data_IF_298772353866
#
_entry.id   IF_298772353866
#
_cell.length_a   1.000
_cell.length_b   1.000
_cell.length_c   1.000
_cell.angle_alpha   90.00
_cell.angle_beta   90.00
_cell.angle_gamma   90.00
#
_symmetry.space_group_name_H-M   'P 1'
#
loop_
_entity.id
_entity.type
_entity.pdbx_description
1 polymer ?
#
# COMPACT_ATOMS: atom_id res chain seq x y z
N UNK A 1 -19.61 -21.53 -6.34
CA UNK A 1 -20.26 -20.80 -5.55
C UNK A 1 -18.71 -19.27 -5.44
N UNK A 2 -18.85 -17.75 -6.73
CA UNK A 2 -17.63 -17.19 -6.39
C UNK A 2 -17.80 -16.72 -5.23
N UNK A 3 -16.77 -16.80 -4.73
CA UNK A 3 -16.74 -15.96 -2.86
C UNK A 3 -16.43 -14.65 -3.19
N UNK A 4 -16.92 -13.82 -3.03
CA UNK A 4 -17.04 -12.56 -2.92
C UNK A 4 -16.67 -11.62 -1.22
N UNK A 5 -15.70 -11.13 -1.12
CA UNK A 5 -15.32 -10.54 0.20
C UNK A 5 -16.34 -9.29 -0.02
N UNK A 6 -16.68 -8.57 1.43
CA UNK A 6 -17.51 -7.43 1.32
C UNK A 6 -16.85 -6.76 2.87
N UNK A 7 -16.06 -5.37 2.82
CA UNK A 7 -15.93 -4.59 3.71
C UNK A 7 -16.21 -3.56 4.02
N UNK A 8 -17.17 -3.42 5.12
CA UNK A 8 -17.84 -1.87 5.15
C UNK A 8 -19.72 -2.12 4.70
N UNK A 9 -19.86 -1.27 5.20
CA UNK A 9 -21.51 -1.29 4.68
C UNK A 9 -21.80 -1.34 3.03
N UNK A 10 -22.26 -1.80 2.45
CA UNK A 10 -22.52 -1.47 1.11
C UNK A 10 -23.71 -1.85 0.94
N UNK A 11 -24.26 0.32 0.51
CA UNK A 11 -25.79 0.40 0.15
C UNK A 11 -26.26 -0.72 -0.89
N UNK A 12 -27.70 -0.98 -0.79
CA UNK A 12 -28.84 -1.26 -1.62
C UNK A 12 -28.89 -0.78 -3.03
N UNK A 13 -28.79 0.79 -2.58
CA UNK A 13 -29.07 1.63 -3.69
C UNK A 13 -27.55 2.09 -4.21
N UNK A 14 -27.50 2.90 -5.43
CA UNK A 14 -26.40 3.68 -5.91
C UNK A 14 -26.79 4.81 -5.43
N UNK A 15 -25.62 6.08 -5.35
CA UNK A 15 -26.24 7.31 -5.19
C UNK A 15 -26.73 7.78 -3.74
N UNK A 16 -26.43 6.93 -2.76
CA UNK A 16 -26.71 6.87 -0.87
C UNK A 16 -25.59 8.39 -0.73
N UNK A 17 -26.42 9.41 0.09
CA UNK A 17 -25.88 9.88 1.04
C UNK A 17 -25.20 9.54 2.62
N UNK A 18 -24.30 9.16 2.66
CA UNK A 18 -23.68 9.02 4.04
C UNK A 18 -23.65 10.08 5.08
N UNK A 19 -23.91 9.69 5.94
CA UNK A 19 -24.47 10.96 6.83
C UNK A 19 -24.13 10.71 8.65
N UNK A 20 -23.56 11.65 9.09
CA UNK A 20 -23.35 11.32 10.48
C UNK A 20 -24.45 11.12 11.39
N UNK A 21 -23.94 11.16 12.89
CA UNK A 21 -25.16 11.19 14.08
C UNK A 21 -26.20 12.47 13.68
N UNK A 22 -25.64 13.51 13.28
CA UNK A 22 -26.37 14.87 13.25
C UNK A 22 -26.53 15.54 11.82
N UNK A 23 -26.59 14.11 11.08
CA UNK A 23 -27.63 14.71 9.90
C UNK A 23 -26.09 15.11 8.83
N UNK A 24 -24.90 15.63 9.77
CA UNK A 24 -24.16 15.87 8.60
C UNK A 24 -23.54 15.01 7.59
N UNK A 25 -22.96 15.43 6.68
CA UNK A 25 -22.38 14.42 5.66
C UNK A 25 -20.92 14.10 5.54
N UNK A 26 -21.15 13.11 5.63
CA UNK A 26 -19.24 12.13 5.15
C UNK A 26 -18.24 13.20 4.54
N UNK A 27 -17.47 13.39 4.14
CA UNK A 27 -16.59 14.01 2.97
C UNK A 27 -15.93 12.50 2.56
N UNK A 28 -15.96 12.64 1.11
CA UNK A 28 -16.10 11.29 0.14
C UNK A 28 -14.73 11.86 -1.02
N UNK A 29 -13.94 10.50 -0.28
CA UNK A 29 -12.11 10.51 -1.22
C UNK A 29 -12.41 9.36 -2.21
N UNK A 30 -12.45 9.85 -3.55
CA UNK A 30 -12.14 8.58 -4.43
C UNK A 30 -10.42 8.17 -4.45
N UNK A 31 -10.61 7.25 -3.88
CA UNK A 31 -9.08 6.15 -4.11
C UNK A 31 -8.97 5.58 -5.48
N UNK A 32 -8.40 5.80 -6.48
CA UNK A 32 -7.92 5.11 -7.40
C UNK A 32 -6.81 5.38 -8.75
N UNK A 33 -6.34 4.27 -9.28
CA UNK A 33 -5.19 4.71 -10.04
C UNK A 33 -5.57 5.35 -11.20
N UNK A 34 -7.29 5.22 -11.88
CA UNK A 34 -6.99 5.96 -13.10
C UNK A 34 -8.87 6.71 -13.12
N UNK A 35 -9.02 7.12 -11.85
CA UNK A 35 -9.27 7.97 -11.79
C UNK A 35 -11.44 7.31 -11.74
N UNK A 36 -12.32 7.64 -12.44
CA UNK A 36 -13.07 6.47 -12.77
C UNK A 36 -13.18 5.50 -13.88
N UNK A 37 -11.74 5.57 -14.44
CA UNK A 37 -11.56 4.47 -15.72
C UNK A 37 -11.78 2.92 -15.14
N UNK A 38 -11.54 2.89 -14.24
CA UNK A 38 -10.98 1.25 -14.05
C UNK A 38 -11.57 0.84 -12.37
N UNK A 39 -11.18 -0.13 -11.39
CA UNK A 39 -11.24 -0.32 -10.26
C UNK A 39 -11.07 1.03 -9.08
N UNK A 40 -11.81 1.50 -8.25
CA UNK A 40 -12.09 2.65 -7.11
C UNK A 40 -12.57 2.33 -6.32
N UNK A 41 -12.27 2.86 -4.99
CA UNK A 41 -13.28 2.67 -4.20
C UNK A 41 -13.65 4.28 -3.83
N UNK A 42 -14.62 4.47 -2.97
CA UNK A 42 -14.93 6.00 -1.87
C UNK A 42 -15.04 5.25 -0.52
N UNK A 43 -13.83 6.42 -0.27
CA UNK A 43 -13.55 6.49 1.55
C UNK A 43 -15.01 7.48 1.98
N UNK A 44 -14.83 7.19 2.96
CA UNK A 44 -15.79 8.58 3.56
C UNK A 44 -15.05 9.08 5.21
N UNK A 45 -14.60 10.18 5.09
CA UNK A 45 -14.20 10.79 6.15
C UNK A 45 -15.03 11.57 7.16
N UNK A 46 -14.91 11.59 8.31
CA UNK A 46 -15.35 12.96 9.44
C UNK A 46 -14.77 14.21 8.78
N UNK A 47 -14.02 14.28 8.29
CA UNK A 47 -13.18 15.80 8.36
C UNK A 47 -12.59 15.82 6.68
N UNK A 48 -12.67 16.48 6.06
CA UNK A 48 -11.82 16.82 4.82
C UNK A 48 -10.73 16.40 4.39
N UNK A 49 -10.43 15.57 3.17
CA UNK A 49 -9.47 14.90 3.62
C UNK A 49 -8.76 15.37 2.69
N UNK A 50 -8.88 16.89 2.15
CA UNK A 50 -8.01 17.67 1.52
C UNK A 50 -7.83 18.90 2.54
N UNK A 51 -7.91 19.11 3.46
CA UNK A 51 -7.98 20.02 4.73
C UNK A 51 -6.11 19.99 5.48
N UNK A 52 -5.42 20.09 4.50
CA UNK A 52 -4.24 20.30 4.27
C UNK A 52 -3.39 20.93 5.48
N UNK A 53 -3.15 21.29 6.31
CA UNK A 53 -2.91 22.17 7.41
C UNK A 53 -1.38 22.83 7.46
N UNK A 54 -0.82 22.41 6.85
CA UNK A 54 1.21 22.79 6.36
C UNK A 54 1.80 21.47 5.33
N UNK A 55 2.11 21.91 4.26
CA UNK A 55 3.12 20.94 3.44
C UNK A 55 4.57 21.45 3.99
N UNK A 56 5.21 20.24 4.34
CA UNK A 56 6.59 19.93 4.28
C UNK A 56 7.70 20.68 2.80
N UNK A 57 9.06 20.31 3.01
CA UNK A 57 10.14 20.64 2.20
C UNK A 57 9.99 19.25 1.51
N UNK A 58 10.24 18.99 0.20
CA UNK A 58 10.77 17.60 -0.32
C UNK A 58 11.66 17.24 -0.21
N UNK A 59 12.43 16.20 0.35
CA UNK A 59 13.95 15.99 0.47
C UNK A 59 13.59 14.83 -1.12
N UNK A 60 14.44 15.10 -1.69
CA UNK A 60 15.17 14.87 -3.07
C UNK A 60 15.92 13.71 -2.70
N UNK A 61 15.38 12.32 -3.50
CA UNK A 61 15.57 11.30 -3.68
C UNK A 61 15.79 10.44 -5.03
N UNK A 62 17.48 10.60 -5.86
CA UNK A 62 17.25 10.36 -7.33
C UNK A 62 18.06 8.69 -7.19
N UNK A 63 17.47 7.93 -7.92
CA UNK A 63 17.94 6.85 -8.14
C UNK A 63 19.07 6.85 -9.58
N UNK A 64 20.35 6.40 -9.06
CA UNK A 64 21.09 6.96 -9.97
C UNK A 64 21.56 5.41 -10.41
N UNK A 65 22.01 5.17 -11.92
CA UNK A 65 22.41 4.36 -12.90
C UNK A 65 23.65 4.44 -12.83
N UNK A 66 24.26 3.22 -12.43
CA UNK A 66 26.10 3.12 -12.68
C UNK A 66 26.47 3.14 -14.39
N UNK A 67 25.48 3.17 -15.25
CA UNK A 67 25.82 2.88 -16.65
C UNK A 67 26.50 1.67 -16.98
N UNK A 68 26.75 0.77 -16.32
CA UNK A 68 27.99 -0.29 -16.57
C UNK A 68 27.44 -1.00 -18.07
N UNK A 69 28.33 -1.55 -18.54
CA UNK A 69 27.97 -2.83 -19.16
C UNK A 69 26.99 -4.13 -18.52
N UNK A 70 26.20 -4.45 -18.97
CA UNK A 70 25.45 -5.88 -18.20
C UNK A 70 26.37 -6.87 -17.53
N UNK A 71 26.42 -7.02 -16.64
CA UNK A 71 27.17 -8.30 -15.62
C UNK A 71 25.87 -9.15 -14.91
N UNK A 72 26.65 -10.50 -14.72
CA UNK A 72 25.79 -11.03 -13.25
C UNK A 72 25.92 -10.24 -12.42
N UNK A 73 24.85 -10.21 -11.33
CA UNK A 73 24.84 -9.43 -9.90
C UNK A 73 24.49 -10.56 -8.91
N UNK A 74 25.50 -10.86 -7.88
CA UNK A 74 24.87 -11.49 -6.90
C UNK A 74 25.39 -10.45 -5.48
N UNK A 75 24.01 -9.86 -4.88
CA UNK A 75 24.02 -9.28 -3.62
C UNK A 75 23.52 -10.01 -2.30
N UNK A 76 24.75 -10.12 -1.50
CA UNK A 76 24.67 -10.75 0.18
C UNK A 76 23.93 -9.59 0.88
N UNK A 77 22.39 -9.50 0.83
CA UNK A 77 21.84 -8.35 1.44
C UNK A 77 21.79 -8.86 3.13
N UNK A 78 22.09 -10.11 3.37
CA UNK A 78 22.26 -10.42 4.90
C UNK A 78 23.36 -9.48 5.67
N UNK A 79 24.59 -8.76 4.82
CA UNK A 79 25.60 -8.23 5.42
C UNK A 79 24.66 -6.66 5.67
N UNK A 80 23.88 -6.36 5.05
CA UNK A 80 23.36 -4.90 4.78
C UNK A 80 23.14 -4.37 6.21
N UNK A 81 23.52 -3.17 7.19
CA UNK A 81 22.88 -3.18 8.39
C UNK A 81 21.71 -2.27 8.13
N UNK A 82 20.40 -2.52 8.11
CA UNK A 82 19.78 -1.95 7.86
C UNK A 82 18.97 -1.81 9.29
N UNK A 83 18.38 -0.50 9.65
CA UNK A 83 17.65 0.12 10.58
C UNK A 83 16.75 1.21 10.25
N UNK A 84 15.53 1.04 10.75
CA UNK A 84 14.87 2.18 10.91
C UNK A 84 13.24 1.62 10.89
N UNK A 85 12.62 2.67 10.10
CA UNK A 85 10.97 2.07 10.05
C UNK A 85 10.83 1.86 8.64
N UNK A 86 9.94 1.63 8.13
CA UNK A 86 9.60 1.15 6.68
C UNK A 86 9.87 1.49 5.65
N UNK A 87 10.18 2.68 5.66
CA UNK A 87 10.27 3.96 4.70
C UNK A 87 11.94 4.05 5.27
N UNK A 88 12.35 4.34 6.16
CA UNK A 88 14.20 4.81 6.23
C UNK A 88 14.90 3.64 6.25
N UNK A 89 14.46 2.49 6.53
CA UNK A 89 15.18 1.44 6.06
C UNK A 89 15.48 1.06 4.83
N UNK A 90 15.08 1.46 4.00
CA UNK A 90 14.48 0.69 2.67
C UNK A 90 16.18 0.94 1.87
N UNK A 91 16.69 -0.26 1.47
CA UNK A 91 17.98 0.18 0.90
C UNK A 91 17.79 -0.58 -1.00
N UNK A 92 17.94 0.12 -1.71
CA UNK A 92 17.70 0.01 -3.20
C UNK A 92 18.52 -0.87 -4.02
N UNK A 93 18.29 -2.00 -3.96
CA UNK A 93 19.06 -2.85 -4.77
C UNK A 93 19.28 -3.04 -6.60
N UNK A 94 18.05 -2.90 -6.80
CA UNK A 94 18.09 -2.97 -8.39
C UNK A 94 16.90 -1.80 -8.61
N UNK A 95 16.47 -1.15 -10.01
CA UNK A 95 15.46 -0.70 -10.49
C UNK A 95 15.59 -0.50 -12.21
N UNK A 96 14.69 -0.45 -12.42
CA UNK A 96 14.62 0.26 -14.08
C UNK A 96 12.86 1.22 -13.88
N UNK A 97 12.47 1.52 -15.27
CA UNK A 97 11.50 2.59 -15.09
C UNK A 97 10.57 2.57 -14.74
N UNK A 98 10.59 0.67 -14.77
CA UNK A 98 9.07 -0.07 -14.37
C UNK A 98 8.61 -0.54 -12.95
N UNK A 99 10.39 -1.05 -12.30
CA UNK A 99 10.32 -1.73 -10.72
C UNK A 99 11.25 -1.19 -10.24
N UNK A 100 11.22 -1.27 -8.87
CA UNK A 100 12.49 -0.85 -8.23
C UNK A 100 12.39 -2.01 -6.59
N UNK A 101 13.23 -2.20 -6.65
CA UNK A 101 13.40 -3.67 -5.81
C UNK A 101 14.65 -2.87 -4.89
N UNK A 102 13.84 -2.82 -3.62
CA UNK A 102 14.85 -2.54 -2.24
C UNK A 102 14.40 -3.68 -1.09
N UNK A 103 15.43 -3.39 -0.68
CA UNK A 103 14.74 -4.45 1.41
C UNK A 103 14.73 -3.31 2.42
N UNK A 104 13.93 -3.80 3.40
CA UNK A 104 13.98 -3.21 4.50
C UNK A 104 13.75 -4.39 5.68
N UNK A 105 14.66 -3.49 6.62
CA UNK A 105 14.60 -4.00 7.83
C UNK A 105 13.80 -3.18 8.93
N UNK A 106 12.45 -3.39 9.29
CA UNK A 106 12.05 -2.50 10.31
C UNK A 106 12.16 -3.27 11.51
N UNK A 107 12.62 -1.99 12.05
CA UNK A 107 13.40 -2.27 13.94
C UNK A 107 12.53 -1.46 14.96
N UNK A 108 11.75 -0.48 14.03
CA UNK A 108 11.12 1.12 14.33
C UNK A 108 10.08 1.02 13.82
N UNK A 109 8.57 1.53 14.88
CA UNK A 109 7.18 2.22 14.76
C UNK A 109 7.34 3.53 13.70
N UNK A 110 6.69 3.45 12.91
CA UNK A 110 6.56 4.84 11.82
C UNK A 110 6.23 5.58 12.73
N UNK A 111 6.05 7.00 12.93
CA UNK A 111 4.86 7.84 13.79
C UNK A 111 4.72 9.03 13.00
N UNK A 112 4.53 8.68 11.36
CA UNK A 112 4.03 8.53 10.52
C UNK A 112 3.04 8.21 9.68
N UNK A 113 2.10 8.63 9.13
CA UNK A 113 1.91 7.72 7.76
C UNK A 113 2.30 8.24 6.73
N UNK A 114 1.81 7.00 5.28
CA UNK A 114 3.15 6.92 4.18
C UNK A 114 1.68 6.75 3.61
N UNK A 115 2.43 7.59 1.90
CA UNK A 115 1.71 7.10 0.77
C UNK A 115 2.88 7.30 -0.58
N UNK A 116 2.73 6.06 -1.16
CA UNK A 116 2.97 5.61 -1.97
C UNK A 116 2.33 6.97 -3.61
N UNK A 117 2.38 7.84 -4.18
CA UNK A 117 2.12 8.91 -5.24
C UNK A 117 2.21 8.03 -6.61
N UNK A 118 3.51 6.85 -6.81
CA UNK A 118 3.74 6.62 -7.96
C UNK A 118 3.45 5.34 -8.28
N UNK A 119 3.77 4.69 -7.26
CA UNK A 119 4.00 2.72 -7.85
C UNK A 119 3.10 2.58 -6.68
N UNK A 120 2.59 1.26 -7.22
CA UNK A 120 1.76 -0.01 -6.58
C UNK A 120 2.91 -0.38 -5.49
N UNK A 121 3.13 -1.06 -4.51
CA UNK A 121 3.83 -1.78 -3.61
C UNK A 121 3.50 -3.24 -3.56
N UNK A 122 4.54 -3.64 -3.11
CA UNK A 122 3.98 -5.29 -2.82
C UNK A 122 5.31 -5.62 -1.69
N UNK A 123 4.99 -5.64 -0.79
CA UNK A 123 5.42 -6.28 0.66
C UNK A 123 6.01 -7.44 0.72
N UNK A 124 7.04 -8.13 0.51
CA UNK A 124 6.84 -9.48 0.59
C UNK A 124 7.64 -9.71 2.32
N UNK A 125 7.32 -10.49 2.68
CA UNK A 125 7.23 -10.53 4.33
C UNK A 125 8.45 -11.79 4.39
N UNK A 126 9.66 -11.31 4.41
CA UNK A 126 10.31 -12.75 4.49
C UNK A 126 10.65 -13.34 6.04
N UNK A 127 10.83 -12.39 6.83
CA UNK A 127 10.66 -12.41 8.50
C UNK A 127 10.29 -11.68 9.38
N UNK A 128 9.80 -11.87 10.85
CA UNK A 128 8.91 -11.30 11.57
C UNK A 128 7.60 -11.28 11.07
N UNK A 129 6.99 -10.51 12.62
CA UNK A 129 5.60 -10.43 11.79
C UNK A 129 4.90 -8.65 12.57
N UNK A 130 3.68 -8.37 11.96
CA UNK A 130 3.36 -7.04 12.38
C UNK A 130 2.16 -6.80 11.79
N UNK A 131 1.49 -5.04 11.57
CA UNK A 131 0.51 -4.77 10.99
C UNK A 131 0.39 -3.97 10.41
N UNK A 132 -0.22 -4.36 9.11
CA UNK A 132 -0.48 -3.24 8.23
C UNK A 132 -1.71 -2.38 8.37
N UNK A 133 -1.71 -1.06 8.89
CA UNK A 133 -1.96 -0.04 8.93
C UNK A 133 -2.92 0.93 8.00
N UNK A 134 -4.11 1.05 7.07
CA UNK A 134 -4.19 1.53 6.20
C UNK A 134 -5.80 2.40 6.33
N UNK A 135 -6.18 2.75 5.08
CA UNK A 135 -7.09 3.69 4.89
C UNK A 135 -8.14 2.98 5.02
N UNK A 136 -8.10 1.40 4.63
CA UNK A 136 -9.14 0.54 4.37
C UNK A 136 -9.01 -0.52 5.76
N UNK A 137 -8.54 -0.16 6.19
CA UNK A 137 -8.73 -1.53 7.81
C UNK A 137 -7.12 -1.90 7.96
N UNK A 138 -7.34 -2.86 8.80
CA UNK A 138 -5.64 -3.19 9.45
C UNK A 138 -5.80 -4.65 8.70
N UNK A 139 -4.49 -4.91 8.52
CA UNK A 139 -3.74 -6.59 8.06
C UNK A 139 -2.77 -7.24 9.04
N UNK A 140 -3.00 -8.57 9.43
CA UNK A 140 -1.97 -8.57 10.27
C UNK A 140 -0.96 -9.34 9.13
N UNK A 141 0.52 -8.91 9.29
CA UNK A 141 1.39 -9.60 8.68
C UNK A 141 1.98 -10.56 9.11
N UNK A 142 2.68 -11.78 8.12
CA UNK A 142 3.39 -12.74 8.85
C UNK A 142 4.64 -13.59 7.48
N UNK A 143 5.28 -14.21 8.02
CA UNK A 143 6.24 -14.45 6.98
C UNK A 143 5.90 -15.50 6.13
N UNK A 144 5.97 -14.88 4.64
CA UNK A 144 5.25 -15.45 3.55
C UNK A 144 4.48 -14.87 2.80
N UNK A 145 3.75 -14.02 3.62
CA UNK A 145 2.77 -13.06 3.18
C UNK A 145 3.32 -12.05 2.00
N UNK A 146 2.09 -11.79 1.33
CA UNK A 146 2.45 -11.01 0.22
C UNK A 146 1.58 -9.38 0.20
N UNK A 147 1.98 -8.39 0.71
CA UNK A 147 0.88 -7.56 1.25
C UNK A 147 1.05 -6.73 -0.25
N UNK A 148 -0.28 -5.76 -1.05
CA UNK A 148 -0.11 -5.48 -2.11
C UNK A 148 -1.24 -4.16 -1.43
N UNK A 149 -0.29 -3.35 -1.94
CA UNK A 149 -0.62 -2.05 -1.69
C UNK A 149 -1.05 -1.17 -2.59
N UNK A 150 -2.30 -0.50 -3.25
CA UNK A 150 -2.44 0.09 -4.81
C UNK A 150 -1.71 1.53 -4.07
N UNK A 151 -1.34 2.24 -5.16
CA UNK A 151 -0.94 3.53 -5.24
C UNK A 151 -1.86 4.34 -4.54
N UNK A 152 -1.73 5.63 -4.08
CA UNK A 152 -2.39 6.42 -3.21
C UNK A 152 -3.38 5.75 -1.69
N UNK A 153 -3.15 4.98 -1.39
CA UNK A 153 -3.15 4.06 -0.18
C UNK A 153 -2.47 4.72 0.72
N UNK A 154 -3.16 5.04 1.55
CA UNK A 154 -2.18 5.59 2.56
C UNK A 154 -2.16 4.04 4.05
N UNK A 155 -0.70 4.27 4.82
CA UNK A 155 -0.29 2.96 5.10
C UNK A 155 0.33 3.27 6.43
N UNK A 156 0.16 2.97 7.49
CA UNK A 156 1.41 2.62 8.56
C UNK A 156 2.19 0.81 8.45
N UNK A 157 3.27 0.85 8.96
CA UNK A 157 3.25 -0.33 9.83
C UNK A 157 3.35 -0.30 11.43
N UNK A 158 3.11 -1.47 12.10
CA UNK A 158 3.18 -1.57 13.61
C UNK A 158 3.81 -2.85 13.76
N UNK A 159 5.09 -2.75 14.70
CA UNK A 159 5.68 -3.91 14.52
C UNK A 159 6.05 -3.96 16.44
N UNK A 160 5.69 -5.33 16.28
CA UNK A 160 6.37 -5.84 18.03
C UNK A 160 8.11 -5.79 18.18
N UNK A 161 8.65 -6.58 17.06
CA UNK A 161 9.79 -7.21 16.84
C UNK A 161 9.98 -6.48 15.08
N UNK A 162 11.62 -6.81 15.24
CA UNK A 162 12.03 -6.69 13.66
C UNK A 162 11.10 -8.01 12.50
N UNK A 163 11.04 -7.06 11.51
CA UNK A 163 10.36 -7.34 10.63
C UNK A 163 11.22 -7.20 9.31
N UNK A 164 12.08 -8.48 8.48
CA UNK A 164 12.43 -7.98 7.15
C UNK A 164 11.67 -8.36 6.41
N UNK A 165 12.01 -7.46 4.98
CA UNK A 165 10.76 -7.01 4.22
C UNK A 165 11.57 -7.29 2.35
N UNK A 166 11.11 -8.01 1.54
CA UNK A 166 11.69 -7.19 -0.07
C UNK A 166 10.69 -6.37 -0.39
N UNK A 167 10.78 -5.18 -0.89
CA UNK A 167 9.48 -4.27 -1.04
C UNK A 167 9.74 -4.26 -2.78
N UNK A 168 8.93 -4.45 -3.22
CA UNK A 168 9.06 -4.24 -4.99
C UNK A 168 7.80 -3.09 -5.19
N UNK A 169 8.23 -2.29 -5.69
CA UNK A 169 7.51 -1.50 -6.16
C UNK A 169 7.17 -0.94 -7.91
N UNK A 170 5.86 -1.09 -7.94
CA UNK A 170 5.68 -1.24 -9.94
C UNK A 170 4.92 0.50 -10.58
N UNK A 171 5.93 0.68 -11.37
CA UNK A 171 4.99 1.75 -12.12
C UNK A 171 3.79 1.25 -12.37
N UNK A 172 3.68 -0.07 -13.27
CA UNK A 172 2.54 -0.59 -13.52
C UNK A 172 1.29 -1.04 -12.41
N UNK A 173 -0.03 -1.70 -12.71
CA UNK A 173 -0.93 -2.05 -11.62
C UNK A 173 -0.02 -3.79 -11.26
N UNK A 174 -0.08 -3.53 -10.04
CA UNK A 174 -0.47 -5.38 -9.40
C UNK A 174 -1.34 -5.76 -9.87
N UNK A 175 -2.22 -6.44 -10.57
CA UNK A 175 -3.06 -7.12 -11.03
C UNK A 175 -3.09 -8.85 -11.07
N UNK A 176 -4.05 -9.67 -10.65
CA UNK A 176 -4.14 -10.95 -11.37
C UNK A 176 -3.94 -11.12 -13.06
N UNK A 177 -3.20 -11.53 -13.23
CA UNK A 177 -2.99 -11.92 -14.45
C UNK A 177 -4.39 -12.39 -15.42
N UNK A 178 -4.55 -11.91 -16.68
CA UNK A 178 -5.65 -11.72 -17.39
C UNK A 178 -5.94 -13.73 -17.72
N UNK A 179 -4.72 -14.13 -17.91
CA UNK A 179 -4.70 -15.81 -18.47
C UNK A 179 -5.50 -16.92 -16.92
N UNK A 180 -5.70 -15.90 -15.83
CA UNK A 180 -6.32 -16.60 -14.79
C UNK A 180 -7.34 -15.89 -14.00
N UNK A 181 -8.16 -15.46 -14.93
CA UNK A 181 -9.43 -14.30 -15.27
C UNK A 181 -10.32 -15.10 -15.96
N UNK A 182 -11.59 -14.89 -15.92
CA UNK A 182 -12.82 -15.15 -17.07
C UNK A 182 -13.12 -13.37 -17.59
N UNK A 183 -13.95 -13.88 -18.32
CA UNK A 183 -14.44 -12.32 -18.71
C UNK A 183 -15.15 -10.74 -17.80
N UNK A 184 -16.26 -11.81 -16.62
CA UNK A 184 -16.16 -11.34 -15.85
C UNK A 184 -15.45 -11.15 -14.44
N UNK A 185 -13.86 -11.20 -14.34
CA UNK A 185 -13.53 -10.82 -13.33
C UNK A 185 -12.78 -12.09 -12.62
N UNK A 186 -13.67 -13.07 -12.66
CA UNK A 186 -13.69 -14.05 -11.51
C UNK A 186 -12.69 -14.68 -11.85
N UNK A 187 -11.71 -15.04 -10.66
CA UNK A 187 -10.41 -16.44 -11.16
C UNK A 187 -11.16 -17.68 -11.34
N UNK A 188 -10.45 -18.10 -12.50
CA UNK A 188 -10.43 -19.51 -12.74
C UNK A 188 -10.05 -20.66 -11.76
N UNK A 189 -11.36 -21.61 -12.30
CA UNK A 189 -10.88 -23.12 -11.65
C UNK A 189 -9.10 -23.26 -11.20
N UNK A 190 -8.37 -23.26 -12.33
CA UNK A 190 -6.82 -24.01 -12.84
C UNK A 190 -5.91 -22.67 -12.33
N UNK A 191 -6.44 -21.74 -11.65
CA UNK A 191 -5.95 -20.59 -11.18
C UNK A 191 -4.53 -20.83 -10.22
N UNK A 192 -3.95 -20.74 -9.93
CA UNK A 192 -2.21 -20.98 -9.07
C UNK A 192 -2.91 -20.74 -7.76
N UNK A 193 -4.17 -20.12 -7.41
CA UNK A 193 -4.64 -19.80 -6.45
C UNK A 193 -6.14 -19.18 -5.95
N UNK A 194 -6.66 -19.04 -5.17
CA UNK A 194 -8.14 -18.48 -4.93
C UNK A 194 -8.21 -17.44 -4.37
N UNK A 195 -9.71 -16.79 -4.39
CA UNK A 195 -10.30 -15.60 -3.76
C UNK A 195 -9.96 -15.79 -1.89
N UNK A 196 -10.00 -17.11 -1.41
CA UNK A 196 -9.70 -17.79 -0.19
C UNK A 196 -8.32 -17.63 0.50
N UNK A 197 -7.41 -17.37 -0.80
CA UNK A 197 -6.39 -17.38 -0.49
C UNK A 197 -5.69 -16.01 -0.24
N UNK A 198 -6.88 -14.63 -0.77
CA UNK A 198 -6.64 -13.31 -0.55
C UNK A 198 -6.61 -12.85 0.56
N UNK A 199 -6.67 -12.34 1.43
CA UNK A 199 -6.89 -11.95 2.97
C UNK A 199 -7.43 -10.14 2.35
N UNK A 200 -8.46 -9.47 3.39
CA UNK A 200 -8.81 -7.94 2.71
C UNK A 200 -8.56 -7.48 4.49
N UNK A 201 -8.23 -6.72 4.45
CA UNK A 201 -8.42 -5.47 5.45
C UNK A 201 -9.92 -5.56 6.74
N UNK A 202 -9.10 -5.92 7.54
CA UNK A 202 -10.72 -5.57 8.28
C UNK A 202 -10.63 -4.33 8.93
N UNK A 203 -11.80 -3.80 8.52
CA UNK A 203 -12.61 -2.49 8.94
C UNK A 203 -11.68 -2.23 10.61
N UNK A 204 -11.61 -0.93 11.15
CA UNK A 204 -11.07 -0.71 12.07
C UNK A 204 -11.98 0.49 12.40
N UNK A 205 -12.55 0.88 13.47
CA UNK A 205 -13.56 1.80 14.02
C UNK A 205 -12.65 3.33 13.47
N UNK A 206 -13.91 4.21 13.27
CA UNK A 206 -13.61 5.14 12.59
C UNK A 206 -12.89 6.24 13.56
N UNK A 207 -11.77 7.04 14.14
CA UNK A 207 -11.09 7.61 15.40
C UNK A 207 -11.14 9.14 14.64
N UNK A 208 -11.95 10.13 15.68
CA UNK A 208 -11.32 11.61 15.23
C UNK A 208 -9.97 11.97 16.23
N UNK A 209 -9.11 11.52 15.59
CA UNK A 209 -7.65 11.96 16.34
C UNK A 209 -7.13 13.30 16.25
N UNK A 210 -7.79 14.18 15.47
CA UNK A 210 -6.90 15.31 14.78
C UNK A 210 -6.02 14.73 13.31
N UNK A 211 -5.30 16.30 13.23
CA UNK A 211 -4.16 15.96 11.97
C UNK A 211 -2.92 15.47 12.54
N UNK A 212 -2.71 14.61 11.61
CA UNK A 212 -1.42 13.56 11.45
C UNK A 212 -0.61 14.04 10.74
N UNK A 213 0.76 13.13 10.54
CA UNK A 213 1.63 13.58 9.30
C UNK A 213 1.71 12.46 8.50
N UNK A 214 1.73 13.02 6.82
CA UNK A 214 2.02 12.08 6.19
C UNK A 214 2.80 12.02 4.96
N UNK A 215 4.00 11.06 4.90
CA UNK A 215 4.45 11.74 4.30
C UNK A 215 4.26 11.04 2.47
N UNK A 216 4.77 11.60 1.19
CA UNK A 216 3.78 11.50 0.63
C UNK A 216 5.28 11.42 -0.89
N UNK A 217 5.29 10.11 -1.24
CA UNK A 217 6.56 9.94 -2.35
C UNK A 217 6.40 10.30 -3.80
N UNK A 218 6.94 11.25 -3.68
CA UNK A 218 6.38 11.64 -4.82
C UNK A 218 7.57 11.36 -6.46
N UNK A 219 7.59 11.83 -7.42
CA UNK A 219 8.86 11.29 -8.03
C UNK A 219 9.91 12.03 -8.41
N UNK A 220 10.46 13.04 -7.50
CA UNK A 220 11.58 13.72 -7.35
C UNK A 220 11.77 12.87 -5.68
N UNK A 221 11.19 12.85 -4.83
CA UNK A 221 11.65 12.40 -3.45
C UNK A 221 10.17 11.90 -2.51
N UNK A 222 10.51 12.82 -1.32
CA UNK A 222 9.28 11.92 -0.31
C UNK A 222 9.22 13.63 0.39
N UNK A 223 7.95 13.95 0.15
CA UNK A 223 7.41 14.99 1.20
C UNK A 223 6.59 14.87 2.38
#
# INVERSE_FOLDING_TARGET
MPFYQKNGEIPDKRHIQFRDKDGGLYWEELISREGFSDIYSNVYHLNPPTAIKKVGDIILSSLESNNKEHQHHHLKTRDLNLKGDAIDSRETLFFNSDVILSKAMISKNMDYYYRNGHHDECLFIHQGSGKLLTNFGTLDLNPGDYAIIPRGVIWQIDVKDTIEILVIETAGPIKTPKRYRNNAGQLLEFAPFSERDIKVPKLTPTINGGPVNVKVKLRQGIQ
#
